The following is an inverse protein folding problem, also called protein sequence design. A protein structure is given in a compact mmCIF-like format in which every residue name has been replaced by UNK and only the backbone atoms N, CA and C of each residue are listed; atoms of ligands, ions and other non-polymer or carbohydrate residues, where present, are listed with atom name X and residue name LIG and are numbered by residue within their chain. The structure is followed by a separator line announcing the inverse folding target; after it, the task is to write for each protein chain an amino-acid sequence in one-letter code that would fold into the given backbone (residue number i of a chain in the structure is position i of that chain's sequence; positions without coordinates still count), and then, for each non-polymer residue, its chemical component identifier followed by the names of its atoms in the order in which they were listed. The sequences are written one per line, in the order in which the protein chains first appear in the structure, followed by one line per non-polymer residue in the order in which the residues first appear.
data_IF_338745826662
#
_entry.id   IF_338745826662
#
_cell.length_a   1.000
_cell.length_b   1.000
_cell.length_c   1.000
_cell.angle_alpha   90.00
_cell.angle_beta   90.00
_cell.angle_gamma   90.00
#
_symmetry.space_group_name_H-M   'P 1'
#
loop_
_entity.id
_entity.type
_entity.pdbx_description
1 polymer ?
#
# COMPACT_ATOMS: atom_id res chain seq x y z
N UNK A 1 17.84 5.72 5.03
CA UNK A 1 17.46 6.58 5.36
C UNK A 1 15.72 6.15 5.74
N UNK A 2 15.27 5.39 6.82
CA UNK A 2 14.60 5.28 7.19
C UNK A 2 13.34 6.39 7.34
N UNK A 3 12.40 7.01 6.72
CA UNK A 3 11.45 8.18 7.06
C UNK A 3 10.42 7.55 8.09
N UNK A 4 10.53 7.76 9.62
CA UNK A 4 9.25 7.56 10.00
C UNK A 4 8.27 8.77 9.81
N UNK A 5 7.72 8.77 9.09
CA UNK A 5 6.42 9.45 7.86
C UNK A 5 5.16 9.59 8.50
N UNK A 6 5.21 9.49 10.27
CA UNK A 6 3.68 8.96 10.63
C UNK A 6 3.21 10.61 10.24
N UNK A 7 2.85 10.91 9.69
CA UNK A 7 2.25 12.03 9.39
C UNK A 7 0.38 12.09 9.92
N UNK A 8 0.27 12.40 11.13
CA UNK A 8 -0.61 12.52 11.55
C UNK A 8 -1.73 13.01 10.96
N UNK A 9 -2.67 12.54 9.89
CA UNK A 9 -3.69 12.85 9.57
C UNK A 9 -4.90 12.71 10.12
N UNK A 10 -5.46 13.41 10.44
CA UNK A 10 -6.81 12.46 11.34
C UNK A 10 -7.28 11.58 10.68
N UNK A 11 -7.92 10.37 10.93
CA UNK A 11 -8.63 9.21 9.85
C UNK A 11 -9.81 9.69 9.17
N UNK A 12 -10.31 10.92 9.16
CA UNK A 12 -11.53 11.55 8.49
C UNK A 12 -11.10 12.78 7.77
N UNK A 13 -10.10 12.68 7.28
CA UNK A 13 -9.40 13.84 6.51
C UNK A 13 -8.59 13.17 4.95
N UNK A 14 -8.99 11.15 4.77
CA UNK A 14 -8.74 10.74 4.02
C UNK A 14 -9.59 9.33 3.34
N UNK A 15 -10.24 9.77 2.70
CA UNK A 15 -11.49 8.39 2.52
C UNK A 15 -10.87 8.23 1.29
N UNK A 16 -9.46 8.73 0.72
CA UNK A 16 -9.27 8.38 -0.40
C UNK A 16 -7.23 8.18 -0.62
N UNK A 17 -6.74 7.01 -0.70
CA UNK A 17 -5.28 6.94 -0.48
C UNK A 17 -4.92 6.26 -1.55
N UNK A 18 -3.53 6.38 -2.11
CA UNK A 18 -2.79 5.85 -3.20
C UNK A 18 -1.29 5.54 -2.40
N UNK A 19 -1.26 4.37 -2.30
CA UNK A 19 0.15 3.55 -1.82
C UNK A 19 0.69 3.15 -3.14
N UNK A 20 1.81 3.93 -3.33
CA UNK A 20 2.52 3.89 -4.23
C UNK A 20 3.78 3.08 -4.21
N UNK A 21 4.39 2.11 -4.99
CA UNK A 21 5.52 1.06 -4.87
C UNK A 21 6.14 0.91 -6.71
N UNK A 22 7.30 0.70 -6.02
CA UNK A 22 8.30 0.90 -7.12
C UNK A 22 8.87 -0.87 -7.17
N UNK A 23 8.00 -1.83 -6.59
CA UNK A 23 8.52 -3.26 -6.61
C UNK A 23 7.47 -3.69 -7.14
N UNK A 24 7.75 -3.99 -8.45
CA UNK A 24 7.12 -4.87 -9.39
C UNK A 24 6.39 -6.42 -9.09
N UNK A 25 6.98 -6.64 -7.96
CA UNK A 25 6.43 -7.97 -7.37
C UNK A 25 5.15 -7.65 -6.57
N UNK A 26 5.61 -6.65 -5.38
CA UNK A 26 4.69 -6.45 -4.41
C UNK A 26 3.00 -6.21 -5.08
N UNK A 27 3.08 -5.23 -5.68
CA UNK A 27 1.59 -4.80 -6.20
C UNK A 27 0.69 -6.21 -7.18
N UNK A 28 1.42 -6.98 -7.68
CA UNK A 28 0.71 -8.20 -8.23
C UNK A 28 0.22 -9.06 -7.14
N UNK A 29 1.42 -9.45 -6.05
CA UNK A 29 1.72 -10.53 -4.93
C UNK A 29 0.23 -9.96 -3.90
N UNK A 30 0.09 -8.29 -3.95
CA UNK A 30 -1.03 -8.54 -3.15
C UNK A 30 -2.36 -8.75 -4.00
N UNK A 31 -2.60 -8.41 -4.99
CA UNK A 31 -3.58 -8.35 -5.98
C UNK A 31 -4.14 -9.64 -6.37
N UNK A 32 -3.15 -10.80 -6.54
CA UNK A 32 -3.31 -11.79 -6.84
C UNK A 32 -3.88 -12.90 -5.55
N UNK A 33 -4.86 -14.12 -6.39
CA UNK A 33 -5.28 -14.97 -5.49
C UNK A 33 -4.42 -16.07 -4.98
N UNK A 34 -3.41 -16.32 -5.47
CA UNK A 34 -2.43 -17.71 -4.80
C UNK A 34 -2.23 -17.46 -3.69
N UNK A 35 -1.34 -18.60 -2.94
CA UNK A 35 -1.42 -18.89 -1.65
C UNK A 35 -0.61 -17.87 -1.45
N UNK A 36 -0.76 -16.55 -0.24
CA UNK A 36 0.19 -15.75 0.04
C UNK A 36 1.12 -15.89 0.97
N UNK A 37 2.66 -15.24 1.37
CA UNK A 37 3.19 -15.23 2.58
C UNK A 37 2.54 -14.87 3.24
N UNK A 38 2.93 -14.97 4.81
CA UNK A 38 2.09 -14.25 6.00
C UNK A 38 2.53 -12.75 5.63
N UNK A 39 3.05 -12.00 5.43
CA UNK A 39 2.85 -10.51 5.24
C UNK A 39 2.58 -9.97 3.94
N UNK A 40 1.91 -10.56 2.83
CA UNK A 40 0.90 -10.41 2.16
C UNK A 40 -0.84 -10.89 2.93
N UNK A 41 -0.82 -11.60 3.44
CA UNK A 41 -1.58 -11.80 3.78
C UNK A 41 -2.36 -10.69 5.52
N UNK A 42 -1.47 -10.20 6.08
CA UNK A 42 -1.20 -8.86 6.77
C UNK A 42 -1.57 -7.78 5.73
N UNK A 43 -0.82 -7.55 4.59
CA UNK A 43 -1.05 -6.89 4.16
C UNK A 43 -2.65 -6.50 3.36
N UNK A 44 -3.18 -7.37 2.88
CA UNK A 44 -4.27 -7.95 2.53
C UNK A 44 -5.46 -7.66 3.82
N UNK A 45 -5.29 -8.35 4.88
CA UNK A 45 -5.64 -8.28 6.27
C UNK A 45 -6.00 -6.39 6.76
N UNK A 46 -5.12 -5.72 6.30
CA UNK A 46 -5.05 -4.58 6.49
C UNK A 46 -6.07 -3.68 5.68
N UNK A 47 -5.88 -3.71 4.54
CA UNK A 47 -6.45 -3.13 3.16
C UNK A 47 -8.08 -3.11 3.28
N UNK A 48 -8.05 -4.21 3.92
CA UNK A 48 -9.96 -4.81 3.92
C UNK A 48 -10.24 -4.45 4.92
N UNK A 49 -9.95 -3.77 6.36
CA UNK A 49 -10.06 -3.16 7.30
C UNK A 49 -10.22 -1.58 7.17
N UNK A 50 -9.23 -1.00 5.89
CA UNK A 50 -9.19 -0.19 6.02
C UNK A 50 -10.47 0.40 4.59
N UNK A 51 -10.75 -0.67 3.88
CA UNK A 51 -12.32 -0.52 3.27
C UNK A 51 -13.59 -1.06 3.57
N UNK A 52 -13.40 -1.38 4.82
CA UNK A 52 -14.63 -1.51 6.11
C UNK A 52 -14.67 -0.06 6.60
N UNK A 53 -13.77 0.24 6.87
CA UNK A 53 -13.69 2.02 7.60
C UNK A 53 -14.19 2.90 6.32
N UNK A 54 -14.53 2.43 5.13
CA UNK A 54 -14.78 3.37 4.37
C UNK A 54 -13.79 4.16 3.62
N UNK A 55 -12.58 3.48 3.55
CA UNK A 55 -11.38 4.34 2.69
C UNK A 55 -11.74 3.52 1.05
N UNK A 56 -11.21 4.47 0.84
CA UNK A 56 -10.82 3.70 -1.10
C UNK A 56 -9.48 4.02 -1.15
N UNK A 57 -8.66 2.87 -1.37
CA UNK A 57 -7.62 2.62 -1.61
C UNK A 57 -7.05 1.81 -2.74
N UNK A 58 -5.79 2.75 -3.61
CA UNK A 58 -5.40 2.70 -5.12
C UNK A 58 -4.31 2.11 -4.54
N UNK A 59 -3.42 0.38 -5.23
CA UNK A 59 -2.36 0.48 -5.40
C UNK A 59 -1.57 1.07 -6.33
N UNK A 60 -0.39 1.80 -6.75
CA UNK A 60 -0.20 2.43 -7.92
C UNK A 60 1.32 1.78 -7.92
N UNK A 61 1.93 1.26 -9.08
CA UNK A 61 3.47 1.34 -9.62
C UNK A 61 4.01 1.90 -9.77
N UNK A 62 5.16 2.42 -9.36
CA UNK A 62 5.93 3.61 -9.58
C UNK A 62 7.07 3.25 -10.34
N UNK A 63 8.12 3.78 -11.27
CA UNK A 63 9.35 3.26 -11.57
C UNK A 63 10.13 3.58 -10.17
N UNK A 64 10.69 2.53 -10.16
CA UNK A 64 12.17 2.64 -8.95
C UNK A 64 13.16 3.41 -9.62
N UNK A 65 13.69 4.60 -8.54
CA UNK A 65 15.24 5.58 -8.94
C UNK A 65 15.25 5.61 -10.59
N UNK A 66 14.67 6.99 -10.70
CA UNK A 66 14.95 7.61 -12.16
C UNK A 66 16.13 8.99 -11.61
N UNK A 67 16.57 8.68 -10.68
CA UNK A 67 17.54 9.77 -10.40
C UNK A 67 18.97 9.66 -9.78
N UNK A 68 19.23 8.19 -9.65
CA UNK A 68 20.59 8.30 -8.82
C UNK A 68 21.16 7.77 -10.19
N UNK A 69 22.12 8.53 -10.78
CA UNK A 69 22.86 9.00 -11.71
C UNK A 69 24.35 8.98 -10.67
#
# INVERSE_FOLDING_TARGET
MCVDGQQLIPKHLYSKVVLMSDSGAAIPAIGAYEVPSSNILECRGLLERLKVEGRHIALQWIPGHRDIL
#
